data_IF_814446439955
#
_entry.id   IF_814446439955
#
_cell.length_a   1.000
_cell.length_b   1.000
_cell.length_c   1.000
_cell.angle_alpha   90.00
_cell.angle_beta   90.00
_cell.angle_gamma   90.00
#
_symmetry.space_group_name_H-M   'P 1'
#
loop_
_entity.id
_entity.type
_entity.pdbx_description
1 polymer ?
#
# COMPACT_ATOMS: atom_id res chain seq x y z
N UNK A 1 45.59 -5.19 -45.57
CA UNK A 1 44.54 -3.54 -45.77
C UNK A 1 44.49 -3.35 -44.15
N UNK A 2 44.71 -1.96 -44.12
CA UNK A 2 44.66 -1.03 -42.99
C UNK A 2 43.55 -1.04 -42.11
N UNK A 3 44.17 -0.79 -40.82
CA UNK A 3 43.58 -0.18 -39.71
C UNK A 3 42.65 1.24 -39.74
N UNK A 4 42.19 1.09 -39.32
CA UNK A 4 41.61 2.78 -38.49
C UNK A 4 40.27 2.87 -39.77
N UNK A 5 39.06 4.17 -38.84
CA UNK A 5 39.09 4.62 -37.61
C UNK A 5 37.55 5.02 -37.36
N UNK A 6 36.99 4.29 -36.27
CA UNK A 6 36.98 5.79 -35.12
C UNK A 6 35.91 6.95 -35.42
N UNK A 7 34.92 7.37 -34.73
CA UNK A 7 34.46 8.51 -34.31
C UNK A 7 34.96 9.80 -34.33
N UNK A 8 34.45 10.60 -34.41
CA UNK A 8 34.68 12.18 -33.53
C UNK A 8 33.23 12.53 -32.89
N UNK A 9 33.43 12.47 -31.58
CA UNK A 9 32.43 13.04 -30.36
C UNK A 9 32.10 14.63 -31.02
N UNK A 10 31.45 14.87 -30.04
CA UNK A 10 31.38 17.01 -29.49
C UNK A 10 30.41 17.65 -29.81
N UNK A 11 29.67 18.39 -29.48
CA UNK A 11 29.36 18.95 -28.01
C UNK A 11 28.36 19.27 -27.99
N UNK A 12 27.76 19.74 -26.73
CA UNK A 12 27.71 20.77 -25.63
C UNK A 12 26.87 20.77 -24.70
N UNK A 13 27.14 20.68 -23.87
CA UNK A 13 26.71 20.67 -22.03
C UNK A 13 27.21 22.16 -21.78
N UNK A 14 26.46 22.83 -21.35
CA UNK A 14 26.70 23.62 -19.73
C UNK A 14 25.72 23.35 -19.05
N UNK A 15 26.04 23.04 -17.60
CA UNK A 15 25.54 23.46 -16.21
C UNK A 15 25.88 24.90 -16.03
N UNK A 16 24.64 24.78 -14.72
CA UNK A 16 25.16 25.82 -13.75
C UNK A 16 23.82 26.77 -13.24
N UNK A 17 23.58 26.02 -11.37
CA UNK A 17 23.38 27.10 -11.11
C UNK A 17 22.00 28.13 -10.91
N UNK A 18 21.21 27.63 -9.78
CA UNK A 18 20.35 28.07 -8.57
C UNK A 18 19.64 27.49 -7.46
N UNK A 19 19.52 27.63 -6.14
CA UNK A 19 20.42 28.69 -5.19
C UNK A 19 19.95 27.78 -4.01
N UNK A 20 21.16 27.95 -2.83
CA UNK A 20 21.10 27.66 -1.88
C UNK A 20 19.56 28.27 -0.67
N UNK A 21 19.35 27.66 0.10
CA UNK A 21 19.12 28.32 1.84
C UNK A 21 17.96 28.77 1.55
N UNK A 22 17.43 28.79 3.04
CA UNK A 22 15.61 29.29 3.20
C UNK A 22 15.13 28.97 4.87
N UNK A 23 15.55 29.01 5.68
CA UNK A 23 15.60 28.79 7.61
C UNK A 23 14.37 29.48 7.77
N UNK A 24 13.30 29.30 8.20
CA UNK A 24 12.43 29.31 9.00
C UNK A 24 11.86 28.54 10.08
N UNK A 25 12.19 28.21 10.91
CA UNK A 25 12.35 29.78 12.15
C UNK A 25 11.10 29.48 13.17
N UNK A 26 11.40 28.62 14.05
CA UNK A 26 10.52 29.41 15.90
C UNK A 26 8.55 29.72 15.77
N UNK A 27 8.10 28.46 16.55
CA UNK A 27 7.31 28.77 17.70
C UNK A 27 7.48 27.21 18.72
N UNK A 28 7.49 27.41 19.84
CA UNK A 28 7.63 28.37 21.29
C UNK A 28 7.09 26.95 22.07
N UNK A 29 7.89 26.83 23.15
CA UNK A 29 7.36 27.20 24.50
C UNK A 29 6.39 26.82 25.21
N UNK A 30 6.54 25.90 25.77
CA UNK A 30 6.32 25.96 27.57
C UNK A 30 7.48 24.84 28.23
N UNK A 31 8.27 25.14 29.13
CA UNK A 31 8.01 25.25 30.39
C UNK A 31 7.55 24.70 31.09
N UNK A 32 8.65 23.31 31.79
CA UNK A 32 8.22 22.72 33.45
C UNK A 32 9.85 23.09 34.13
N UNK A 33 9.70 24.24 34.57
CA UNK A 33 9.82 24.78 36.19
C UNK A 33 9.03 23.54 37.30
N UNK A 34 9.87 23.03 38.05
CA UNK A 34 9.24 22.11 39.21
C UNK A 34 10.41 21.52 39.77
N UNK A 35 11.02 22.38 41.16
CA UNK A 35 11.88 21.88 42.07
C UNK A 35 12.20 20.25 42.26
N UNK A 36 13.09 19.69 43.24
CA UNK A 36 13.52 18.38 43.38
C UNK A 36 13.16 18.31 45.01
N UNK A 37 12.92 16.91 45.42
CA UNK A 37 13.06 16.14 46.76
C UNK A 37 11.88 15.22 46.81
N UNK A 38 11.88 14.03 47.05
CA UNK A 38 11.85 13.44 48.71
C UNK A 38 12.24 11.85 48.55
N UNK A 39 13.36 11.94 48.57
CA UNK A 39 13.31 10.88 49.26
C UNK A 39 13.29 10.11 50.40
N UNK A 40 12.03 8.65 50.18
CA UNK A 40 11.83 8.47 51.46
C UNK A 40 12.09 6.63 51.62
N UNK A 41 12.46 5.41 52.02
CA UNK A 41 12.22 4.84 52.89
C UNK A 41 11.75 3.19 52.30
N UNK A 42 12.87 2.66 51.54
CA UNK A 42 12.74 1.26 51.88
C UNK A 42 12.14 0.82 52.72
N UNK A 43 10.64 -0.07 52.29
CA UNK A 43 10.30 -1.08 53.25
C UNK A 43 9.79 -2.45 52.09
N UNK A 44 10.11 -3.45 53.00
CA UNK A 44 9.09 -4.73 51.90
C UNK A 44 9.01 -5.19 50.92
N UNK A 45 10.47 -5.63 50.47
CA UNK A 45 10.35 -7.23 49.80
C UNK A 45 9.24 -8.67 50.28
N UNK A 46 8.04 -8.07 49.57
CA UNK A 46 7.06 -9.37 48.87
C UNK A 46 7.36 -10.01 47.62
N UNK A 47 7.34 -11.21 47.30
CA UNK A 47 7.66 -11.71 46.37
C UNK A 47 5.56 -12.45 45.82
N UNK A 48 5.14 -11.39 45.52
CA UNK A 48 3.42 -11.86 45.29
C UNK A 48 3.06 -11.74 43.96
N UNK A 49 2.99 -12.45 42.97
CA UNK A 49 1.93 -12.50 41.93
C UNK A 49 2.44 -11.66 40.40
N UNK A 50 2.57 -12.36 39.12
CA UNK A 50 2.66 -11.60 37.97
C UNK A 50 1.06 -11.19 38.01
N UNK A 51 0.94 -9.33 37.60
CA UNK A 51 -0.38 -9.23 37.49
C UNK A 51 -1.31 -10.03 36.06
N UNK A 52 -2.36 -10.11 36.68
CA UNK A 52 -3.53 -10.62 35.54
C UNK A 52 -3.48 -9.94 34.34
N UNK A 53 -2.68 -8.71 34.40
CA UNK A 53 -2.39 -7.60 33.15
C UNK A 53 -1.57 -8.21 32.04
N UNK A 54 -0.72 -8.78 32.89
CA UNK A 54 0.29 -9.54 32.01
C UNK A 54 -0.15 -10.79 31.67
N UNK A 55 -0.85 -11.58 32.30
CA UNK A 55 -1.52 -12.87 31.45
C UNK A 55 -2.51 -12.53 30.51
N UNK A 56 -3.48 -11.54 30.76
CA UNK A 56 -4.35 -11.19 30.14
C UNK A 56 -4.08 -10.55 28.70
N UNK A 57 -2.59 -10.21 29.06
CA UNK A 57 -1.94 -9.56 27.57
C UNK A 57 -1.33 -11.04 26.84
N UNK A 58 -0.57 -11.55 27.52
CA UNK A 58 -0.22 -13.12 26.79
C UNK A 58 -1.47 -13.72 26.36
N UNK A 59 -2.64 -14.08 27.01
CA UNK A 59 -3.44 -15.05 26.68
C UNK A 59 -4.39 -14.24 25.31
N UNK A 60 -3.81 -12.40 25.05
CA UNK A 60 -4.95 -11.68 24.56
C UNK A 60 -3.32 -12.08 22.72
N UNK A 61 -2.68 -11.91 23.11
CA UNK A 61 -1.40 -12.05 22.31
C UNK A 61 -1.62 -14.05 21.53
N UNK A 62 -1.90 -14.98 22.63
CA UNK A 62 -2.15 -16.07 22.48
C UNK A 62 -3.21 -16.40 21.07
N UNK A 63 -4.75 -15.62 21.79
CA UNK A 63 -5.64 -15.31 20.79
C UNK A 63 -5.88 -14.67 19.90
N UNK A 64 -4.42 -13.62 19.62
CA UNK A 64 -4.22 -12.81 18.27
C UNK A 64 -3.16 -14.22 17.66
N UNK A 65 -3.37 -15.33 17.59
CA UNK A 65 -2.64 -16.43 17.30
C UNK A 65 -2.78 -15.83 15.60
N UNK A 66 -1.88 -17.32 14.73
CA UNK A 66 -1.12 -16.78 13.42
C UNK A 66 -3.00 -17.10 12.25
N UNK A 67 -3.88 -17.06 12.64
CA UNK A 67 -5.18 -17.03 12.37
C UNK A 67 -5.66 -15.40 11.94
N UNK A 68 -5.48 -14.53 13.08
CA UNK A 68 -5.56 -13.49 13.63
C UNK A 68 -4.79 -12.86 12.17
N UNK A 69 -3.41 -12.73 11.90
CA UNK A 69 -2.13 -12.56 11.28
C UNK A 69 -3.11 -12.48 9.97
N UNK A 70 -3.27 -14.21 9.12
CA UNK A 70 -4.07 -14.41 7.77
C UNK A 70 -4.96 -14.03 7.98
N UNK A 71 -6.11 -13.32 8.35
CA UNK A 71 -6.81 -12.58 8.58
C UNK A 71 -6.91 -11.49 8.18
N UNK A 72 -6.19 -10.58 8.79
CA UNK A 72 -5.47 -9.13 8.42
C UNK A 72 -4.78 -9.26 6.78
N UNK A 73 -4.14 -10.05 6.48
CA UNK A 73 -3.42 -10.22 5.06
C UNK A 73 -4.90 -9.79 4.27
N UNK A 74 -5.38 -11.35 4.42
CA UNK A 74 -6.70 -11.42 3.66
C UNK A 74 -7.54 -9.78 3.02
N UNK A 75 -7.71 -9.56 4.52
CA UNK A 75 -8.47 -7.98 4.46
C UNK A 75 -7.62 -7.02 3.74
N UNK A 76 -6.60 -6.81 3.66
CA UNK A 76 -5.52 -6.15 3.50
C UNK A 76 -5.80 -6.43 1.48
N UNK A 77 -5.63 -7.78 0.89
CA UNK A 77 -5.45 -8.08 -0.26
C UNK A 77 -7.06 -7.74 -0.92
N UNK A 78 -8.26 -8.16 0.09
CA UNK A 78 -9.00 -8.10 -0.42
C UNK A 78 -9.46 -6.37 -0.78
N UNK A 79 -9.11 -5.52 -0.03
CA UNK A 79 -8.97 -3.94 -0.17
C UNK A 79 -8.09 -3.38 -1.71
N UNK A 80 -7.26 -3.88 -1.63
CA UNK A 80 -6.20 -4.17 -2.57
C UNK A 80 -6.95 -4.23 -3.80
N UNK A 81 -7.45 -5.37 -4.19
CA UNK A 81 -7.93 -5.92 -5.55
C UNK A 81 -9.22 -5.52 -5.70
N UNK A 82 -9.65 -4.99 -4.95
CA UNK A 82 -11.08 -4.17 -5.28
C UNK A 82 -10.92 -2.90 -5.61
N UNK A 83 -10.10 -2.10 -4.89
CA UNK A 83 -9.25 -0.79 -5.78
C UNK A 83 -8.76 -1.21 -6.71
N UNK A 84 -7.89 -1.86 -7.04
CA UNK A 84 -7.18 -2.05 -8.69
C UNK A 84 -8.61 -2.42 -9.64
N UNK A 85 -9.78 -3.68 -9.27
CA UNK A 85 -11.03 -3.89 -9.87
C UNK A 85 -11.36 -2.49 -10.33
N UNK A 86 -11.90 -1.54 -9.61
CA UNK A 86 -12.32 -0.08 -9.70
C UNK A 86 -11.40 0.74 -10.78
N UNK A 87 -10.34 0.50 -10.53
CA UNK A 87 -9.33 0.97 -11.51
C UNK A 87 -9.05 0.79 -13.23
N UNK A 88 -9.63 -0.50 -13.41
CA UNK A 88 -9.96 -1.17 -13.95
C UNK A 88 -11.26 -0.95 -14.75
N UNK A 89 -11.94 -0.99 -14.31
CA UNK A 89 -13.93 -0.60 -14.89
C UNK A 89 -13.59 0.81 -15.38
N UNK A 90 -12.42 1.81 -14.81
CA UNK A 90 -12.62 3.19 -15.07
C UNK A 90 -11.72 3.16 -16.36
N UNK A 91 -10.76 2.54 -16.92
CA UNK A 91 -10.16 1.82 -18.04
C UNK A 91 -10.82 1.60 -18.82
N UNK A 92 -11.75 1.03 -18.67
CA UNK A 92 -12.39 0.22 -19.46
C UNK A 92 -13.45 1.12 -19.85
N UNK A 93 -14.35 1.60 -19.15
CA UNK A 93 -14.96 3.07 -19.84
C UNK A 93 -14.07 4.20 -20.56
N UNK A 94 -13.02 4.74 -20.01
CA UNK A 94 -12.40 5.40 -21.38
C UNK A 94 -11.83 4.79 -22.28
N UNK A 95 -11.76 3.61 -22.85
CA UNK A 95 -11.71 2.98 -23.86
C UNK A 95 -12.94 2.61 -24.32
N UNK A 96 -14.21 2.87 -23.92
CA UNK A 96 -15.19 2.96 -24.72
C UNK A 96 -15.73 4.35 -25.04
N UNK A 97 -15.19 5.33 -24.14
CA UNK A 97 -15.38 6.65 -25.04
C UNK A 97 -14.02 6.91 -26.15
N UNK A 98 -12.79 6.70 -26.15
CA UNK A 98 -12.18 6.39 -27.39
C UNK A 98 -12.39 5.78 -28.39
N UNK A 99 -12.88 4.77 -28.09
CA UNK A 99 -13.76 3.86 -29.00
C UNK A 99 -14.59 4.71 -30.04
N UNK A 100 -15.84 5.50 -29.61
CA UNK A 100 -16.77 6.12 -29.80
C UNK A 100 -16.13 7.54 -30.72
N UNK A 101 -14.74 8.19 -29.73
CA UNK A 101 -14.25 9.37 -30.64
C UNK A 101 -13.89 9.00 -32.26
N UNK A 102 -12.87 7.61 -32.22
CA UNK A 102 -12.19 7.12 -33.18
C UNK A 102 -13.14 6.49 -34.18
N UNK A 103 -14.31 5.88 -34.31
CA UNK A 103 -14.97 5.56 -34.83
C UNK A 103 -15.94 7.20 -35.17
N UNK A 104 -15.88 8.36 -34.70
CA UNK A 104 -16.97 9.54 -35.42
C UNK A 104 -15.50 10.34 -36.37
N UNK A 105 -14.29 9.86 -36.28
CA UNK A 105 -13.12 10.12 -37.17
C UNK A 105 -13.00 9.44 -38.26
N UNK A 106 -13.18 8.18 -38.16
CA UNK A 106 -13.21 7.18 -39.15
C UNK A 106 -12.01 6.75 -38.65
N UNK A 107 -11.36 6.07 -37.86
CA UNK A 107 -9.57 6.21 -37.48
C UNK A 107 -10.36 4.62 -37.24
N UNK A 108 -10.11 3.67 -38.44
CA UNK A 108 -10.81 1.79 -37.74
C UNK A 108 -9.32 1.62 -36.93
N UNK A 109 -7.74 1.79 -37.38
CA UNK A 109 -6.75 1.11 -36.50
C UNK A 109 -6.71 1.72 -35.28
N UNK A 110 -6.99 2.40 -34.60
CA UNK A 110 -7.59 3.40 -33.47
C UNK A 110 -8.73 2.20 -32.95
N UNK A 111 -9.75 2.29 -33.37
CA UNK A 111 -11.03 1.53 -33.06
C UNK A 111 -10.74 -0.09 -32.60
N UNK A 112 -9.68 -0.60 -33.66
CA UNK A 112 -9.64 -2.44 -33.32
C UNK A 112 -8.44 -2.26 -32.21
N UNK A 113 -7.64 -1.19 -32.10
CA UNK A 113 -6.56 -1.66 -31.55
C UNK A 113 -7.78 -1.27 -30.00
N UNK A 114 -8.39 -0.76 -29.71
CA UNK A 114 -9.36 0.27 -28.80
C UNK A 114 -10.31 -0.99 -28.18
N UNK A 115 -10.88 -2.00 -28.87
CA UNK A 115 -11.23 -2.71 -28.67
C UNK A 115 -10.67 -4.19 -27.85
N UNK A 116 -9.15 -4.19 -28.61
CA UNK A 116 -8.48 -4.99 -27.59
C UNK A 116 -8.36 -4.85 -26.56
N UNK A 117 -7.97 -3.61 -26.06
CA UNK A 117 -7.80 -3.31 -24.71
C UNK A 117 -8.78 -3.62 -24.00
N UNK A 118 -9.99 -2.91 -24.56
CA UNK A 118 -11.47 -3.55 -23.89
C UNK A 118 -11.25 -4.96 -23.30
N UNK A 119 -11.68 -5.83 -24.17
CA UNK A 119 -11.60 -7.07 -23.86
C UNK A 119 -9.87 -7.74 -22.75
N UNK A 120 -9.07 -6.97 -22.85
CA UNK A 120 -8.09 -6.81 -22.06
C UNK A 120 -8.54 -7.06 -20.60
N UNK A 121 -8.86 -6.06 -20.59
CA UNK A 121 -9.24 -5.15 -19.49
C UNK A 121 -10.60 -5.71 -18.79
N UNK A 122 -11.70 -6.51 -19.69
CA UNK A 122 -12.33 -7.35 -18.88
C UNK A 122 -12.15 -8.85 -18.62
N UNK A 123 -11.03 -9.29 -19.10
CA UNK A 123 -10.25 -10.66 -18.46
C UNK A 123 -9.66 -10.43 -17.05
N UNK A 124 -8.97 -9.24 -17.15
CA UNK A 124 -8.33 -8.22 -15.83
C UNK A 124 -9.67 -8.76 -14.93
N UNK A 125 -10.69 -7.84 -14.91
CA UNK A 125 -11.29 -7.60 -14.26
C UNK A 125 -12.16 -9.26 -13.71
N UNK A 126 -12.51 -10.04 -14.46
CA UNK A 126 -12.91 -11.34 -14.33
C UNK A 126 -12.54 -11.79 -13.66
N UNK A 127 -10.82 -11.65 -14.30
CA UNK A 127 -9.19 -12.49 -12.92
C UNK A 127 -9.64 -11.79 -11.44
N UNK A 128 -10.20 -10.73 -11.16
CA UNK A 128 -9.83 -10.28 -9.81
C UNK A 128 -11.15 -10.33 -9.02
N UNK A 129 -12.27 -10.74 -9.91
CA UNK A 129 -13.62 -10.99 -9.18
C UNK A 129 -13.14 -12.53 -9.15
N UNK A 130 -12.37 -13.71 -9.65
CA UNK A 130 -12.10 -14.78 -9.23
C UNK A 130 -11.55 -14.97 -7.81
N UNK A 131 -10.05 -13.69 -7.72
CA UNK A 131 -9.46 -14.39 -6.62
C UNK A 131 -10.41 -13.54 -5.77
N UNK A 132 -10.95 -12.63 -5.93
CA UNK A 132 -11.58 -11.97 -4.59
C UNK A 132 -12.70 -12.59 -3.42
N UNK A 133 -13.36 -13.07 -4.92
CA UNK A 133 -13.96 -14.50 -4.02
C UNK A 133 -13.84 -15.50 -3.24
N UNK A 134 -12.50 -16.09 -4.06
CA UNK A 134 -11.86 -17.11 -3.70
C UNK A 134 -11.75 -16.48 -2.03
N UNK A 135 -10.50 -15.44 -1.74
CA UNK A 135 -10.29 -14.99 -0.50
C UNK A 135 -11.36 -14.61 0.03
N UNK A 136 -12.57 -14.19 -0.26
CA UNK A 136 -14.15 -14.18 0.71
C UNK A 136 -14.02 -15.33 1.18
N UNK A 137 -14.23 -16.54 0.51
CA UNK A 137 -14.86 -17.51 0.61
C UNK A 137 -14.14 -18.60 1.64
N UNK A 138 -12.49 -18.58 1.83
CA UNK A 138 -11.49 -18.92 2.12
C UNK A 138 -11.82 -18.45 3.70
N UNK A 139 -11.47 -17.15 4.37
CA UNK A 139 -11.72 -16.25 5.39
C UNK A 139 -13.24 -16.04 5.77
N UNK A 140 -14.08 -15.63 5.25
CA UNK A 140 -15.59 -15.91 6.37
C UNK A 140 -15.93 -17.27 6.30
N UNK A 141 -15.65 -18.13 5.71
CA UNK A 141 -15.94 -19.48 6.52
C UNK A 141 -15.25 -19.88 7.48
N UNK A 142 -13.50 -19.47 7.75
CA UNK A 142 -12.91 -19.46 9.05
C UNK A 142 -13.43 -19.20 10.10
N UNK A 143 -14.12 -17.47 10.02
CA UNK A 143 -14.78 -17.06 11.10
C UNK A 143 -16.19 -17.32 12.01
N UNK A 144 -16.63 -17.88 10.79
CA UNK A 144 -18.05 -19.15 11.47
C UNK A 144 -17.41 -20.31 12.05
N UNK A 145 -16.36 -20.87 12.07
CA UNK A 145 -15.67 -22.14 12.26
C UNK A 145 -14.88 -21.62 13.73
N UNK A 146 -14.97 -20.70 14.25
CA UNK A 146 -14.74 -20.60 15.82
C UNK A 146 -14.48 -21.82 16.62
N UNK A 147 -13.27 -21.76 17.68
CA UNK A 147 -13.18 -23.24 18.24
C UNK A 147 -13.57 -23.76 18.71
N UNK A 148 -13.65 -25.12 18.64
CA UNK A 148 -14.60 -26.43 19.18
C UNK A 148 -13.63 -26.46 20.75
#
# INVERSE_FOLDING_TARGET
MDVAGLSPERGTRPSATHRSAGTRDRRGRRHHTGAPRAETARHSQEPSRPAPALERVADALAAAGPESADQQQADYFVRLLAGRRGFIDQRIEEYQRKIGTAEAKGDLDAVVNLRRLVRIGEQDRRTLDDLLDKLRRRFVRRVAQGPR
#
